data_IF_591471864855
#
_entry.id   IF_591471864855
#
_cell.length_a   1.000
_cell.length_b   1.000
_cell.length_c   1.000
_cell.angle_alpha   90.00
_cell.angle_beta   90.00
_cell.angle_gamma   90.00
#
_symmetry.space_group_name_H-M   'P 1'
#
loop_
_entity.id
_entity.type
_entity.pdbx_description
1 polymer ?
#
# COMPACT_ATOMS: atom_id res chain seq x y z
N UNK A 1 11.12 -11.45 -9.45
CA UNK A 1 9.89 -11.46 -8.98
C UNK A 1 8.87 -12.08 -9.57
N UNK A 2 7.94 -12.73 -9.00
CA UNK A 2 6.88 -13.44 -10.15
C UNK A 2 5.63 -12.67 -10.80
N UNK A 3 5.02 -13.27 -11.06
CA UNK A 3 4.04 -12.32 -12.32
C UNK A 3 3.05 -11.65 -10.99
N UNK A 4 3.53 -10.27 -11.90
CA UNK A 4 2.79 -9.31 -11.27
C UNK A 4 1.12 -9.25 -10.98
N UNK A 5 0.30 -10.62 -12.05
CA UNK A 5 -1.29 -10.76 -11.76
C UNK A 5 -0.90 -11.37 -10.56
N UNK A 6 -0.08 -12.45 -10.53
CA UNK A 6 -0.42 -13.74 -9.48
C UNK A 6 -0.03 -12.67 -7.82
N UNK A 7 1.05 -11.75 -7.95
CA UNK A 7 1.39 -10.81 -6.65
C UNK A 7 0.50 -10.10 -6.20
N UNK A 8 -0.79 -9.19 -7.49
CA UNK A 8 -1.87 -8.30 -7.10
C UNK A 8 -3.43 -9.26 -7.16
N UNK A 9 -3.57 -10.79 -7.50
CA UNK A 9 -4.43 -11.62 -6.85
C UNK A 9 -3.80 -12.19 -5.53
N UNK A 10 -3.22 -12.14 -5.02
CA UNK A 10 -2.51 -13.02 -3.33
C UNK A 10 -2.99 -11.73 -2.70
N UNK A 11 -2.28 -10.49 -3.25
CA UNK A 11 -2.43 -9.47 -2.18
C UNK A 11 -3.97 -8.82 -1.93
N UNK A 12 -4.75 -8.98 -3.56
CA UNK A 12 -6.63 -8.54 -3.41
C UNK A 12 -7.52 -9.31 -2.84
N UNK A 13 -7.06 -10.91 -3.08
CA UNK A 13 -7.69 -12.20 -2.67
C UNK A 13 -7.64 -12.93 -1.52
N UNK A 14 -6.37 -13.10 -1.17
CA UNK A 14 -5.87 -14.45 -0.07
C UNK A 14 -6.65 -13.94 0.74
N UNK A 15 -7.15 -14.11 1.76
CA UNK A 15 -7.90 -13.89 3.14
C UNK A 15 -6.49 -13.13 4.37
N UNK A 16 -6.39 -12.24 4.77
CA UNK A 16 -5.41 -11.38 5.35
C UNK A 16 -4.68 -12.54 6.59
N UNK A 17 -5.50 -13.45 6.98
CA UNK A 17 -4.59 -14.72 8.15
C UNK A 17 -3.81 -15.42 7.31
N UNK A 18 -3.95 -15.75 6.07
CA UNK A 18 -3.04 -16.57 5.06
C UNK A 18 -2.19 -15.83 4.51
N UNK A 19 -2.28 -14.11 4.57
CA UNK A 19 -1.33 -13.49 3.57
C UNK A 19 0.04 -13.59 4.31
N UNK A 20 0.69 -13.50 3.36
CA UNK A 20 2.44 -13.61 3.65
C UNK A 20 3.24 -13.54 2.59
N UNK A 21 4.52 -12.89 2.85
CA UNK A 21 5.25 -12.37 1.83
C UNK A 21 6.89 -13.14 1.69
N UNK A 22 6.78 -13.71 0.64
CA UNK A 22 8.12 -14.90 0.43
C UNK A 22 9.76 -13.45 0.47
N UNK A 23 9.70 -12.53 -0.05
CA UNK A 23 10.56 -11.37 -0.46
C UNK A 23 10.19 -10.23 0.01
N UNK A 24 11.13 -9.08 -0.44
CA UNK A 24 11.19 -7.72 -0.55
C UNK A 24 10.28 -7.52 -1.19
N UNK A 25 9.94 -7.40 -2.43
CA UNK A 25 9.72 -7.41 -3.87
C UNK A 25 7.74 -7.13 -3.71
N UNK A 26 7.15 -8.79 -3.18
CA UNK A 26 5.89 -9.02 -2.85
C UNK A 26 5.35 -8.33 -1.54
N UNK A 27 6.41 -7.65 -0.55
CA UNK A 27 5.93 -7.22 0.57
C UNK A 27 6.08 -5.57 -0.06
N UNK A 28 6.89 -4.81 -0.78
CA UNK A 28 6.63 -3.86 -1.16
C UNK A 28 5.40 -3.61 -2.45
N UNK A 29 5.84 -4.30 -2.78
CA UNK A 29 4.29 -4.55 -3.70
C UNK A 29 3.19 -4.78 -3.12
N UNK A 30 3.35 -4.70 -2.12
CA UNK A 30 1.74 -4.84 -0.95
C UNK A 30 1.62 -3.95 -0.26
N UNK A 31 2.89 -2.92 -0.24
CA UNK A 31 2.60 -1.53 0.71
C UNK A 31 2.10 -0.49 -0.58
N UNK A 32 2.52 -0.71 -1.91
CA UNK A 32 2.00 0.25 -3.20
C UNK A 32 0.87 -0.03 -3.63
N UNK A 33 0.19 -1.61 -3.30
CA UNK A 33 -1.28 -1.86 -3.65
C UNK A 33 -2.00 -0.77 -2.53
N UNK A 34 -1.61 -0.98 -1.26
CA UNK A 34 -2.48 -0.80 0.02
C UNK A 34 -2.51 0.71 0.15
N UNK A 35 -1.13 1.50 -0.34
CA UNK A 35 -1.47 3.08 -0.22
C UNK A 35 -2.09 3.26 -1.29
N UNK A 36 -2.29 2.97 -2.66
CA UNK A 36 -2.80 3.64 -3.80
C UNK A 36 -4.19 3.32 -3.45
N UNK A 37 -5.11 2.22 -2.72
CA UNK A 37 -6.47 2.27 -1.86
C UNK A 37 -6.52 3.32 -1.03
N UNK A 38 -5.99 3.69 -0.16
CA UNK A 38 -6.01 4.64 0.50
C UNK A 38 -5.89 5.79 0.54
N UNK A 39 -5.19 6.43 -0.50
CA UNK A 39 -5.28 7.33 -1.37
C UNK A 39 -6.46 7.84 -1.69
N UNK A 40 -7.09 6.76 -2.49
CA UNK A 40 -8.50 6.96 -2.78
C UNK A 40 -9.35 7.59 -1.98
N UNK A 41 -9.40 6.85 -0.44
CA UNK A 41 -10.49 7.48 0.57
C UNK A 41 -10.17 8.49 1.14
N UNK A 42 -8.56 8.98 1.07
CA UNK A 42 -7.63 10.43 1.65
C UNK A 42 -7.98 11.45 0.74
N UNK A 43 -7.88 11.55 -0.62
CA UNK A 43 -8.14 11.66 -1.60
C UNK A 43 -9.86 12.09 -1.02
N UNK A 44 -10.60 11.59 -1.15
CA UNK A 44 -12.36 11.84 -0.82
C UNK A 44 -12.26 12.69 0.81
N UNK A 45 -11.94 12.39 1.98
CA UNK A 45 -12.07 12.70 2.58
C UNK A 45 -10.94 14.39 2.84
N UNK A 46 -10.37 14.54 1.95
CA UNK A 46 -9.80 15.56 2.10
C UNK A 46 -10.04 16.93 0.87
N UNK A 47 -10.69 16.40 0.29
CA UNK A 47 -11.71 17.80 -0.30
C UNK A 47 -12.34 16.95 -1.70
N UNK A 48 -12.10 15.65 -2.54
CA UNK A 48 -13.04 14.96 -3.44
C UNK A 48 -12.90 16.11 -4.84
N UNK A 49 -13.73 16.33 -4.92
CA UNK A 49 -14.41 17.52 -6.34
C UNK A 49 -13.70 18.56 -6.13
N UNK A 50 -13.60 18.84 -4.89
CA UNK A 50 -13.18 20.47 -4.54
C UNK A 50 -11.68 20.46 -4.75
N UNK A 51 -10.43 19.42 -5.27
CA UNK A 51 -9.31 19.28 -5.14
C UNK A 51 -8.99 18.61 -3.44
N UNK A 52 -9.40 17.10 -3.62
CA UNK A 52 -8.81 16.59 -2.89
C UNK A 52 -7.46 16.53 -2.65
N UNK A 53 -6.40 16.00 -1.50
CA UNK A 53 -5.49 16.20 -1.43
C UNK A 53 -4.41 14.79 -1.78
N UNK A 54 -3.67 14.67 -2.65
CA UNK A 54 -2.85 13.26 -2.66
C UNK A 54 -1.70 12.71 -1.74
N UNK A 55 -2.17 11.69 -1.49
CA UNK A 55 -2.07 11.09 0.12
C UNK A 55 -0.49 11.22 -0.06
N UNK A 56 0.54 10.15 -1.00
CA UNK A 56 1.62 10.57 -1.65
C UNK A 56 2.46 11.55 -1.39
N UNK A 57 1.93 12.67 -2.17
CA UNK A 57 2.39 14.01 -2.53
C UNK A 57 2.62 14.64 -0.56
N UNK A 58 1.33 14.56 -0.02
CA UNK A 58 0.60 15.06 0.82
C UNK A 58 1.31 14.37 2.41
N UNK A 59 1.74 13.34 2.27
CA UNK A 59 2.04 12.66 3.78
C UNK A 59 3.49 12.04 3.82
N UNK A 60 3.50 11.28 2.55
CA UNK A 60 4.78 10.23 2.52
C UNK A 60 5.62 10.69 2.30
N UNK A 61 6.12 11.68 0.89
CA UNK A 61 7.18 12.48 -0.08
C UNK A 61 7.29 13.66 1.11
N UNK A 62 8.59 13.63 1.20
CA UNK A 62 9.96 14.81 1.90
C UNK A 62 10.01 15.50 0.50
N UNK A 63 9.63 16.91 0.02
CA UNK A 63 10.24 18.21 -0.93
C UNK A 63 11.81 17.89 -1.31
N UNK A 64 12.54 17.57 -1.99
CA UNK A 64 14.08 17.91 -2.04
C UNK A 64 14.54 16.55 -1.46
N UNK A 65 13.88 15.34 -1.28
CA UNK A 65 14.67 13.87 -0.99
C UNK A 65 13.85 12.62 -2.24
N UNK A 66 14.60 11.64 -1.89
CA UNK A 66 14.37 10.64 -2.34
C UNK A 66 13.10 9.47 -1.99
N UNK A 67 12.20 9.10 -2.20
CA UNK A 67 11.33 8.00 -1.54
C UNK A 67 12.04 7.29 -1.15
N UNK A 68 12.18 6.77 0.62
CA UNK A 68 12.61 5.48 0.68
C UNK A 68 11.66 4.54 1.65
N UNK A 69 12.11 3.01 1.63
CA UNK A 69 10.74 1.51 2.19
C UNK A 69 10.72 2.71 3.86
N UNK A 70 11.62 3.37 4.09
CA UNK A 70 11.17 3.81 6.02
C UNK A 70 9.91 5.41 5.51
N UNK A 71 10.36 5.80 4.61
CA UNK A 71 9.03 6.92 4.57
C UNK A 71 7.70 6.32 4.39
N UNK A 72 8.17 5.25 3.31
CA UNK A 72 6.56 4.43 2.86
C UNK A 72 5.82 3.88 3.90
N UNK A 73 6.84 3.26 4.85
CA UNK A 73 6.22 2.43 6.35
C UNK A 73 5.91 3.26 7.18
N UNK A 74 6.92 4.61 7.44
CA UNK A 74 6.55 5.28 8.96
C UNK A 74 5.28 6.50 8.76
N UNK A 75 5.13 7.19 7.68
CA UNK A 75 4.79 7.99 7.13
C UNK A 75 3.51 7.45 5.81
N UNK A 76 3.84 6.34 5.47
CA UNK A 76 2.30 5.65 4.91
C UNK A 76 1.47 4.32 5.24
N UNK A 77 1.84 3.34 5.67
CA UNK A 77 1.58 2.23 5.81
C UNK A 77 1.02 2.09 7.51
N UNK A 78 1.91 2.86 8.43
CA UNK A 78 2.13 2.45 9.57
C UNK A 78 0.98 4.09 10.05
N UNK A 79 0.55 4.99 9.60
CA UNK A 79 -0.16 5.79 9.38
C UNK A 79 -1.67 5.75 8.88
N UNK A 80 -2.17 4.66 8.08
CA UNK A 80 -3.53 4.70 7.74
C UNK A 80 -5.01 4.73 9.15
N UNK A 81 -4.20 4.04 10.09
CA UNK A 81 -5.36 4.13 11.39
C UNK A 81 -5.74 5.36 11.46
N UNK A 82 -4.39 6.13 12.01
CA UNK A 82 -4.40 7.07 12.82
C UNK A 82 -5.11 8.54 11.62
N UNK A 83 -5.13 8.60 10.44
CA UNK A 83 -5.53 8.86 9.31
C UNK A 83 -6.86 8.96 9.31
N UNK A 84 -7.32 7.61 9.57
CA UNK A 84 -8.95 7.83 9.28
C UNK A 84 -9.55 7.67 10.54
N UNK A 85 -9.18 8.13 11.48
CA UNK A 85 -9.43 8.35 12.97
C UNK A 85 -9.77 9.78 12.45
N UNK A 86 -8.57 10.46 12.41
CA UNK A 86 -8.55 11.78 12.19
C UNK A 86 -9.50 12.63 10.83
N UNK A 87 -9.92 11.86 10.32
CA UNK A 87 -10.78 12.73 8.96
C UNK A 87 -11.95 11.44 9.36
N UNK A 88 -12.31 10.95 9.93
CA UNK A 88 -13.56 9.72 9.94
C UNK A 88 -13.71 9.08 8.66
N UNK A 89 -12.69 8.75 8.29
CA UNK A 89 -12.55 7.51 7.48
C UNK A 89 -13.34 6.10 7.48
N UNK A 90 -14.26 5.54 6.79
CA UNK A 90 -15.07 4.54 6.82
C UNK A 90 -13.65 3.33 5.77
N UNK A 91 -12.91 2.97 6.93
CA UNK A 91 -12.05 1.67 5.75
C UNK A 91 -12.68 0.07 5.88
N UNK A 92 -12.70 -0.17 4.85
CA UNK A 92 -13.52 -1.38 5.24
C UNK A 92 -12.42 -2.25 6.44
N UNK A 93 -12.98 -3.24 6.84
CA UNK A 93 -12.71 -3.82 7.78
C UNK A 93 -11.26 -5.32 7.62
N UNK A 94 -11.69 -5.71 6.20
CA UNK A 94 -10.21 -6.24 4.81
C UNK A 94 -9.20 -5.81 4.82
N UNK A 95 -9.52 -4.53 4.48
CA UNK A 95 -8.26 -3.49 4.28
C UNK A 95 -7.60 -3.41 5.76
N UNK A 96 -7.98 -2.96 6.56
CA UNK A 96 -7.30 -2.93 7.91
C UNK A 96 -6.33 -3.82 8.26
N UNK A 97 -6.91 -5.51 8.31
CA UNK A 97 -6.65 -6.16 8.42
C UNK A 97 -5.23 -6.46 7.54
N UNK A 98 -5.52 -6.27 6.32
CA UNK A 98 -4.41 -6.45 5.10
C UNK A 98 -3.31 -5.48 5.29
N UNK A 99 -3.52 -4.25 5.92
CA UNK A 99 -2.63 -3.20 6.51
C UNK A 99 -1.78 -3.71 7.84
N UNK A 100 -2.21 -4.20 8.97
CA UNK A 100 -1.86 -4.53 9.84
C UNK A 100 -0.67 -6.18 9.48
N UNK A 101 -1.03 -6.59 8.64
CA UNK A 101 -0.09 -7.94 8.39
C UNK A 101 0.79 -6.87 7.12
N UNK A 102 1.06 -6.20 5.93
CA UNK A 102 1.85 -5.74 5.50
C UNK A 102 2.70 -4.78 6.53
N UNK A 103 2.05 -4.57 7.65
CA UNK A 103 3.02 -3.35 8.36
C UNK A 103 3.59 -4.61 9.24
N UNK A 104 3.22 -5.68 9.61
CA UNK A 104 3.66 -6.86 10.46
C UNK A 104 5.33 -6.91 9.93
N UNK A 105 4.46 -7.47 8.52
CA UNK A 105 5.80 -8.36 7.78
C UNK A 105 7.54 -7.20 7.03
N UNK A 106 6.67 -6.38 7.15
CA UNK A 106 7.55 -5.02 6.97
C UNK A 106 8.58 -5.09 8.22
N UNK A 107 8.02 -5.04 9.65
CA UNK A 107 9.11 -5.37 11.09
C UNK A 107 9.50 -6.06 10.68
N UNK A 108 9.07 -7.85 10.36
CA UNK A 108 10.20 -9.13 10.54
C UNK A 108 10.95 -9.12 9.41
N UNK A 109 10.51 -8.54 7.67
CA UNK A 109 11.64 -8.27 6.57
C UNK A 109 12.58 -6.94 6.89
N UNK A 110 12.70 -6.25 7.67
CA UNK A 110 13.23 -4.50 7.77
C UNK A 110 14.72 -4.38 7.69
N UNK A 111 15.45 -5.91 7.86
CA UNK A 111 16.66 -5.24 7.29
C UNK A 111 16.98 -6.42 5.81
N UNK A 112 16.66 -6.95 5.41
CA UNK A 112 16.82 -7.23 4.09
C UNK A 112 15.61 -6.13 3.10
N UNK A 113 14.63 -5.48 3.98
CA UNK A 113 14.02 -4.80 3.30
C UNK A 113 15.30 -2.89 3.05
N UNK A 114 16.22 -2.83 3.55
CA UNK A 114 16.99 -1.80 4.13
C UNK A 114 18.27 -2.35 3.32
N UNK A 115 18.31 -3.71 2.83
CA UNK A 115 19.48 -3.82 2.22
C UNK A 115 19.31 -3.85 0.73
N UNK A 116 17.94 -4.04 0.26
CA UNK A 116 17.02 -4.48 -0.56
C UNK A 116 16.38 -3.04 -1.18
N UNK A 117 16.86 -1.45 -1.30
CA UNK A 117 15.66 -0.91 -1.03
C UNK A 117 15.38 -0.76 -2.31
N UNK A 118 16.24 -0.48 -3.51
CA UNK A 118 15.48 -0.43 -5.05
C UNK A 118 14.79 -1.25 -5.27
N UNK A 119 14.80 -2.79 -5.12
CA UNK A 119 13.92 -4.12 -5.22
C UNK A 119 12.40 -3.20 -4.59
N UNK A 120 12.76 -3.12 -3.21
CA UNK A 120 11.35 -3.10 -2.60
C UNK A 120 10.30 -1.52 -3.02
N UNK A 121 11.06 -0.27 -3.26
CA UNK A 121 10.64 0.87 -4.01
C UNK A 121 10.14 0.45 -5.35
N UNK A 122 10.89 -0.16 -6.19
CA UNK A 122 10.26 -0.55 -7.68
C UNK A 122 9.07 -1.51 -7.56
N UNK A 123 9.49 -1.97 -6.49
CA UNK A 123 7.91 -3.20 -6.50
C UNK A 123 6.85 -2.16 -5.69
N UNK A 124 7.14 -1.27 -4.84
CA UNK A 124 5.97 -0.83 -4.34
C UNK A 124 5.72 0.55 -5.43
N UNK A 125 6.11 0.72 -6.40
CA UNK A 125 5.44 2.08 -7.11
C UNK A 125 5.01 0.76 -8.31
N UNK A 126 5.25 -0.28 -8.97
CA UNK A 126 4.52 -1.45 -9.18
C UNK A 126 3.22 -1.66 -9.12
N UNK A 127 2.79 -2.11 -7.65
CA UNK A 127 2.19 -2.04 -6.60
C UNK A 127 0.73 -1.24 -6.52
N UNK A 128 1.76 -0.11 -6.51
CA UNK A 128 0.70 1.31 -6.28
C UNK A 128 0.32 1.72 -7.78
N UNK A 129 1.06 1.80 -9.05
CA UNK A 129 0.31 1.75 -10.38
C UNK A 129 -1.06 1.12 -10.98
N UNK A 130 -0.21 -0.90 -10.54
CA UNK A 130 -1.60 -1.49 -10.61
C UNK A 130 -2.30 -1.99 -10.04
N UNK A 131 -2.61 -0.97 -8.49
CA UNK A 131 -3.57 -1.61 -7.80
C UNK A 131 -5.49 -1.36 -8.67
N UNK A 132 -5.31 -0.69 -9.54
CA UNK A 132 -6.95 -0.04 -10.30
C UNK A 132 -7.02 -1.41 -10.90
N UNK A 133 -6.07 -2.28 -11.90
CA UNK A 133 -6.43 -3.54 -12.24
C UNK A 133 -6.77 -4.53 -11.66
N UNK A 134 -6.52 -4.57 -10.12
CA UNK A 134 -7.42 -5.63 -9.10
C UNK A 134 -8.99 -5.64 -9.59
N UNK A 135 -9.49 -3.86 -9.44
CA UNK A 135 -10.81 -4.08 -9.82
C UNK A 135 -11.52 -4.16 -11.10
N UNK A 136 -10.68 -4.52 -12.13
CA UNK A 136 -10.84 -4.40 -13.24
C UNK A 136 -10.98 -5.96 -13.79
N UNK A 137 -10.22 -6.91 -12.78
CA UNK A 137 -10.32 -8.80 -13.15
C UNK A 137 -11.73 -8.91 -12.32
N UNK A 138 -11.74 -8.49 -11.05
CA UNK A 138 -12.76 -8.84 -10.58
C UNK A 138 -14.12 -8.27 -11.30
N UNK A 139 -14.00 -7.34 -12.01
CA UNK A 139 -15.24 -7.03 -12.91
C UNK A 139 -15.54 -7.84 -14.21
N UNK A 140 -14.30 -8.46 -14.56
CA UNK A 140 -14.51 -9.63 -16.06
C UNK A 140 -15.21 -10.58 -15.46
N UNK A 141 -15.03 -11.11 -13.90
CA UNK A 141 -15.62 -12.76 -13.49
C UNK A 141 -16.82 -12.75 -12.88
N UNK A 142 -17.25 -11.37 -12.40
CA UNK A 142 -18.84 -11.47 -12.72
C UNK A 142 -19.66 -11.07 -13.74
#
# INVERSE_FOLDING_TARGET
>A
MGDWREMLKKIATVPPAELSFGDVEELGFAAGYLVHLFARWYWAATGGKKGGKDFVKHRIMTFGSNLTPEMIWKKGVSRFQEYALKLNMGLPDDFRRRAGVVESEYRRLREQVMSSKDEFIGAFWSGYMLASEAKDEQNKQN
#
